data_IF_978494174039
#
_entry.id   IF_978494174039
#
_cell.length_a   1.000
_cell.length_b   1.000
_cell.length_c   1.000
_cell.angle_alpha   90.00
_cell.angle_beta   90.00
_cell.angle_gamma   90.00
#
_symmetry.space_group_name_H-M   'P 1'
#
loop_
_entity.id
_entity.type
_entity.pdbx_description
1 polymer ?
#
# COMPACT_ATOMS: atom_id res chain seq x y z
N UNK A 1 14.72 36.02 -4.00
CA UNK A 1 15.93 36.37 -3.09
C UNK A 1 15.64 36.01 -1.92
N UNK A 2 14.34 36.61 -1.50
CA UNK A 2 13.69 36.49 -0.13
C UNK A 2 13.30 35.70 0.79
N UNK A 3 14.02 34.41 0.71
CA UNK A 3 13.88 33.27 1.80
C UNK A 3 14.14 33.21 3.36
N UNK A 4 14.55 34.83 3.99
CA UNK A 4 14.67 34.64 5.42
C UNK A 4 13.93 35.62 5.97
N UNK A 5 12.76 34.93 6.77
CA UNK A 5 12.63 35.37 7.37
C UNK A 5 13.49 34.98 9.20
N UNK A 6 14.96 36.12 9.29
CA UNK A 6 15.63 36.36 10.00
C UNK A 6 14.85 35.65 11.85
N UNK A 7 14.91 34.82 12.51
CA UNK A 7 15.30 33.91 13.45
C UNK A 7 16.84 34.63 13.63
N UNK A 8 16.93 35.81 14.76
CA UNK A 8 17.98 36.13 15.15
C UNK A 8 18.52 35.02 15.90
N UNK A 9 19.33 34.18 15.67
CA UNK A 9 20.58 33.49 16.14
C UNK A 9 21.55 32.70 14.58
N UNK A 10 23.03 33.18 15.07
CA UNK A 10 23.86 32.83 14.36
C UNK A 10 24.01 32.10 12.74
N UNK A 11 24.72 33.18 11.84
CA UNK A 11 25.40 32.85 11.16
C UNK A 11 24.97 31.75 10.05
N UNK A 12 24.34 30.99 9.76
CA UNK A 12 24.31 30.04 8.46
C UNK A 12 22.81 30.81 7.97
N UNK A 13 22.96 30.81 6.44
CA UNK A 13 21.74 30.89 5.14
C UNK A 13 20.46 29.83 5.37
N UNK A 14 19.85 29.62 6.30
CA UNK A 14 18.73 28.82 6.37
C UNK A 14 17.06 28.97 6.07
N UNK A 15 17.00 28.06 5.01
CA UNK A 15 15.60 29.02 4.26
C UNK A 15 14.32 28.39 5.20
N UNK A 16 12.87 28.75 4.74
CA UNK A 16 11.66 28.68 5.68
C UNK A 16 11.52 26.53 5.64
N UNK A 17 11.97 26.10 4.71
CA UNK A 17 11.76 24.66 4.51
C UNK A 17 13.04 24.30 5.55
N UNK A 18 13.87 24.43 5.53
CA UNK A 18 15.24 24.30 6.64
C UNK A 18 14.78 24.07 7.57
N UNK A 19 14.49 25.55 7.99
CA UNK A 19 14.19 25.67 9.60
C UNK A 19 12.41 24.97 9.74
N UNK A 20 11.41 25.14 9.01
CA UNK A 20 10.35 24.02 9.68
C UNK A 20 11.10 22.73 9.86
N UNK A 21 11.78 22.12 8.48
CA UNK A 21 12.71 20.69 9.03
C UNK A 21 13.51 20.84 10.42
N UNK A 22 14.36 21.59 10.91
CA UNK A 22 14.40 21.74 12.13
C UNK A 22 13.24 21.80 13.27
N UNK A 23 12.79 22.10 13.16
CA UNK A 23 11.51 22.69 14.32
C UNK A 23 11.04 21.10 14.04
N UNK A 24 9.94 20.81 13.12
CA UNK A 24 9.13 19.59 13.07
C UNK A 24 10.03 18.46 13.08
N UNK A 25 11.52 17.98 12.90
CA UNK A 25 12.35 17.30 13.46
C UNK A 25 11.99 16.33 14.90
N UNK A 26 12.12 17.56 15.94
CA UNK A 26 12.33 17.25 17.19
C UNK A 26 10.83 16.21 18.16
N UNK A 27 10.06 15.37 17.38
CA UNK A 27 9.04 15.02 18.72
C UNK A 27 8.07 14.13 17.63
N UNK A 28 8.32 12.24 18.21
CA UNK A 28 7.64 11.69 17.99
C UNK A 28 5.71 11.31 18.35
N UNK A 29 4.71 12.14 18.52
CA UNK A 29 3.92 12.26 19.11
C UNK A 29 2.52 13.15 18.15
N UNK A 30 1.34 12.23 18.36
CA UNK A 30 0.03 12.49 17.25
C UNK A 30 -0.45 13.97 17.92
N UNK A 31 0.02 15.11 18.43
CA UNK A 31 -0.48 15.84 18.51
C UNK A 31 0.71 17.24 18.84
N UNK A 32 0.64 18.53 18.05
CA UNK A 32 1.37 19.09 17.26
C UNK A 32 2.09 19.40 18.92
N UNK A 33 3.37 19.64 19.17
CA UNK A 33 3.46 20.33 20.44
C UNK A 33 3.73 21.52 19.79
N UNK A 34 3.93 23.00 20.84
CA UNK A 34 4.56 23.87 20.37
C UNK A 34 5.40 24.33 19.60
N UNK A 35 6.75 23.55 18.70
CA UNK A 35 7.90 23.71 18.72
C UNK A 35 7.26 23.26 16.92
N UNK A 36 5.98 22.29 16.61
CA UNK A 36 5.20 21.88 15.38
C UNK A 36 5.01 22.86 14.68
N UNK A 37 3.84 23.61 15.86
CA UNK A 37 3.10 24.70 15.46
C UNK A 37 4.09 25.69 15.25
N UNK A 38 4.69 26.23 15.49
CA UNK A 38 6.08 27.66 15.26
C UNK A 38 6.92 26.95 13.71
N UNK A 39 6.97 25.55 13.43
CA UNK A 39 7.40 25.45 12.26
C UNK A 39 6.44 25.23 11.25
N UNK A 40 5.17 25.10 11.30
CA UNK A 40 4.04 24.98 10.43
C UNK A 40 3.52 26.46 10.12
N UNK A 41 3.74 27.12 11.15
CA UNK A 41 3.78 28.35 10.93
C UNK A 41 4.55 29.24 9.80
N UNK A 42 5.96 29.06 10.16
CA UNK A 42 6.75 29.07 8.96
C UNK A 42 6.52 29.00 8.07
N UNK A 43 6.55 27.63 8.04
CA UNK A 43 5.68 27.10 6.18
C UNK A 43 4.85 28.12 5.56
N UNK A 44 3.63 28.11 6.30
CA UNK A 44 2.45 28.84 5.53
C UNK A 44 2.66 29.84 5.55
N UNK A 45 3.61 30.89 6.29
CA UNK A 45 3.68 32.16 6.22
C UNK A 45 4.77 32.21 4.70
N UNK A 46 5.12 31.75 4.11
CA UNK A 46 5.59 31.58 2.86
C UNK A 46 4.57 31.93 1.46
N UNK A 47 2.99 31.26 1.97
CA UNK A 47 1.67 31.23 1.03
C UNK A 47 1.78 32.67 0.94
N UNK A 48 1.78 33.54 2.41
CA UNK A 48 1.30 34.91 2.71
C UNK A 48 2.24 35.66 1.71
N UNK A 49 3.78 35.68 1.24
CA UNK A 49 4.81 36.14 0.60
C UNK A 49 4.66 36.17 -0.43
N UNK A 50 4.27 35.64 -1.43
CA UNK A 50 3.73 35.08 -2.65
C UNK A 50 2.60 34.36 -3.51
N UNK A 51 1.25 34.80 -2.97
CA UNK A 51 -0.51 34.14 -3.01
C UNK A 51 -0.76 33.56 -4.24
N UNK A 52 -0.06 33.29 -5.15
CA UNK A 52 -0.09 33.28 -6.20
C UNK A 52 1.12 32.05 -7.09
N UNK A 53 2.14 31.49 -6.29
CA UNK A 53 2.74 30.90 -7.18
C UNK A 53 2.76 29.78 -6.85
N UNK A 54 2.63 28.96 -7.84
CA UNK A 54 2.09 27.29 -8.11
C UNK A 54 3.31 26.75 -7.65
N UNK A 55 4.75 27.22 -7.49
CA UNK A 55 5.63 26.31 -7.72
C UNK A 55 6.35 25.76 -5.57
N UNK A 56 5.91 27.57 -5.62
CA UNK A 56 5.77 27.59 -3.76
C UNK A 56 4.17 26.86 -3.09
N UNK A 57 3.32 27.16 -3.77
CA UNK A 57 2.18 26.41 -3.35
C UNK A 57 2.61 24.49 -3.20
N UNK A 58 2.82 24.39 -4.24
CA UNK A 58 3.43 22.85 -4.42
C UNK A 58 4.45 21.98 -3.54
N UNK A 59 5.71 23.17 -2.93
CA UNK A 59 6.34 22.90 -2.32
C UNK A 59 6.13 22.80 -0.82
N UNK A 60 4.97 23.69 -0.57
CA UNK A 60 4.69 24.03 0.67
C UNK A 60 3.79 22.69 1.13
N UNK A 61 2.68 22.21 -0.20
CA UNK A 61 1.91 20.76 -0.29
C UNK A 61 2.98 19.87 0.02
N UNK A 62 3.71 19.25 -0.57
CA UNK A 62 5.09 18.06 -0.81
C UNK A 62 5.38 18.05 0.80
N UNK A 63 5.85 19.63 1.11
CA UNK A 63 6.24 19.32 2.47
C UNK A 63 4.92 18.89 3.44
N UNK A 64 4.05 19.38 3.18
CA UNK A 64 2.85 18.70 4.59
C UNK A 64 2.66 17.29 4.16
N UNK A 65 2.34 16.74 3.29
CA UNK A 65 2.28 15.26 2.80
C UNK A 65 3.61 14.68 3.64
N UNK A 66 4.86 15.12 3.41
CA UNK A 66 5.70 14.39 4.07
C UNK A 66 5.83 14.00 5.65
N UNK A 67 5.10 15.37 6.31
CA UNK A 67 4.40 15.25 7.74
C UNK A 67 3.39 15.16 8.48
N UNK A 68 2.44 13.77 6.87
CA UNK A 68 1.12 13.52 7.27
C UNK A 68 -0.09 14.76 7.40
N UNK A 69 0.53 15.60 7.51
CA UNK A 69 -0.95 16.85 7.46
C UNK A 69 -1.60 16.69 6.53
N UNK A 70 -2.67 15.84 5.87
CA UNK A 70 -3.40 16.03 4.63
C UNK A 70 -4.06 16.31 4.33
N UNK A 71 -5.30 16.99 5.68
CA UNK A 71 -5.90 18.43 5.53
C UNK A 71 -5.44 19.96 4.85
N UNK A 72 -4.69 20.08 4.96
CA UNK A 72 -3.70 21.08 4.96
C UNK A 72 -3.25 21.03 3.41
N UNK A 73 -2.37 20.03 2.90
CA UNK A 73 -2.19 19.75 1.82
C UNK A 73 -3.72 19.67 0.81
N UNK A 74 -4.38 19.49 1.28
CA UNK A 74 -5.73 19.17 0.37
C UNK A 74 -6.33 20.21 0.10
N UNK A 75 -6.18 21.73 0.76
CA UNK A 75 -6.44 23.21 0.75
C UNK A 75 -5.74 23.37 -0.52
N UNK A 76 -4.20 23.54 -0.61
CA UNK A 76 -3.52 23.96 -1.01
C UNK A 76 -3.56 23.18 -2.22
N UNK A 77 -3.94 21.61 -2.93
CA UNK A 77 -4.14 21.63 -3.86
C UNK A 77 -5.44 21.61 -4.72
N UNK A 78 -6.04 21.77 -3.66
CA UNK A 78 -7.44 22.29 -4.50
C UNK A 78 -7.44 23.81 -4.89
N UNK A 79 -6.69 24.76 -4.39
CA UNK A 79 -6.46 26.07 -4.86
C UNK A 79 -5.12 25.88 -5.94
N UNK A 80 -4.43 25.10 -5.96
CA UNK A 80 -3.37 25.31 -7.14
C UNK A 80 -4.47 24.48 -8.48
N UNK A 81 -5.29 23.55 -8.44
CA UNK A 81 -5.89 23.52 -9.78
C UNK A 81 -7.17 24.27 -9.93
N UNK A 82 -7.21 25.44 -8.97
CA UNK A 82 -8.56 26.40 -9.87
C UNK A 82 -7.41 27.41 -10.68
N UNK A 83 -6.42 27.66 -9.99
CA UNK A 83 -5.07 28.13 -10.95
C UNK A 83 -4.48 27.44 -11.99
N UNK A 84 -4.31 25.91 -12.38
CA UNK A 84 -3.81 25.40 -13.21
C UNK A 84 -4.96 24.52 -13.44
N UNK A 85 -5.42 24.77 -14.10
CA UNK A 85 -6.62 23.36 -14.35
C UNK A 85 -6.62 23.12 -15.96
N UNK A 86 -5.22 23.53 -16.66
CA UNK A 86 -4.12 22.99 -17.78
C UNK A 86 -3.52 21.75 -17.38
N UNK A 87 -2.99 21.69 -16.23
CA UNK A 87 -1.76 20.91 -15.95
C UNK A 87 -2.81 19.35 -15.03
N UNK A 88 -2.08 18.46 -16.33
CA UNK A 88 -3.07 17.19 -15.19
C UNK A 88 -2.21 16.86 -14.03
N UNK A 89 -1.15 17.67 -13.81
CA UNK A 89 -0.39 16.79 -12.25
C UNK A 89 -1.14 17.33 -11.09
N UNK A 90 -1.79 18.75 -11.59
CA UNK A 90 -2.97 19.12 -10.39
C UNK A 90 -3.81 18.68 -9.89
N UNK A 91 -4.15 17.44 -10.65
CA UNK A 91 -5.27 16.36 -10.58
C UNK A 91 -4.95 15.30 -9.72
N UNK A 92 -3.98 14.93 -10.37
CA UNK A 92 -2.81 13.29 -10.09
C UNK A 92 -2.41 13.97 -8.37
N UNK A 93 -2.42 14.99 -8.28
CA UNK A 93 -1.54 14.99 -6.90
C UNK A 93 -2.46 15.26 -5.87
N UNK A 94 -3.71 15.73 -6.10
CA UNK A 94 -5.19 15.34 -5.32
C UNK A 94 -5.36 14.44 -5.17
N UNK A 95 -5.93 13.53 -6.37
CA UNK A 95 -5.98 12.22 -5.84
C UNK A 95 -5.42 10.96 -5.26
N UNK A 96 -4.17 11.34 -5.20
CA UNK A 96 -3.19 10.75 -4.71
C UNK A 96 -2.83 11.13 -3.18
N UNK A 97 -3.46 12.08 -2.74
CA UNK A 97 -3.59 12.95 -1.57
C UNK A 97 -4.60 12.48 -0.88
N UNK A 98 -6.01 12.53 -1.30
CA UNK A 98 -7.08 11.96 -1.09
C UNK A 98 -7.02 10.66 -0.58
N UNK A 99 -6.52 9.78 -1.76
CA UNK A 99 -6.16 8.40 -1.21
C UNK A 99 -5.43 8.45 0.04
N UNK A 100 -4.57 9.17 0.60
CA UNK A 100 -3.74 8.89 1.42
C UNK A 100 -4.32 9.36 3.01
N UNK A 101 -5.21 10.27 3.04
CA UNK A 101 -5.94 11.21 3.64
C UNK A 101 -6.86 10.10 5.01
N UNK A 102 -7.03 9.98 6.20
CA UNK A 102 -7.31 9.11 6.50
C UNK A 102 -8.82 9.44 7.47
N UNK A 103 -9.68 10.03 6.39
CA UNK A 103 -10.86 10.25 6.51
C UNK A 103 -11.94 9.04 6.75
N UNK A 104 -12.42 9.02 7.52
CA UNK A 104 -13.80 7.91 7.21
C UNK A 104 -14.90 7.81 6.34
N UNK A 105 -14.77 8.98 5.77
CA UNK A 105 -15.55 9.36 4.64
C UNK A 105 -14.91 10.01 3.67
N UNK A 106 -13.52 8.90 2.87
CA UNK A 106 -13.02 9.04 1.97
C UNK A 106 -13.99 9.30 0.47
N UNK A 107 -14.49 10.12 -0.24
CA UNK A 107 -15.04 10.52 -1.43
C UNK A 107 -14.27 9.71 -2.66
N UNK A 108 -14.91 8.66 -2.31
CA UNK A 108 -13.67 7.52 -3.53
C UNK A 108 -14.33 7.90 -5.11
N UNK A 109 -15.10 8.55 -5.21
CA UNK A 109 -16.22 8.92 -7.00
C UNK A 109 -14.92 9.81 -6.95
N UNK A 110 -15.22 10.86 -6.26
CA UNK A 110 -13.77 12.36 -6.46
C UNK A 110 -13.06 11.72 -7.18
N UNK A 111 -12.32 10.89 -6.08
CA UNK A 111 -10.48 10.70 -6.44
C UNK A 111 -10.85 9.62 -7.40
N UNK A 112 -11.69 8.87 -8.09
CA UNK A 112 -12.01 7.91 -9.06
C UNK A 112 -12.23 9.45 -10.22
N UNK A 113 -12.88 10.24 -10.44
CA UNK A 113 -13.17 11.44 -11.41
C UNK A 113 -11.64 11.98 -11.25
N UNK A 114 -11.34 12.17 -10.59
CA UNK A 114 -9.87 13.15 -10.64
C UNK A 114 -8.88 12.34 -11.64
N UNK A 115 -8.90 11.33 -11.04
CA UNK A 115 -8.14 9.84 -11.88
C UNK A 115 -8.27 10.23 -13.31
N UNK A 116 -9.40 9.60 -13.85
CA UNK A 116 -10.17 9.45 -14.76
C UNK A 116 -10.19 11.50 -15.86
N UNK A 117 -10.03 12.21 -14.91
CA UNK A 117 -9.86 13.53 -15.92
C UNK A 117 -8.44 13.74 -16.56
N UNK A 118 -7.40 13.37 -15.79
CA UNK A 118 -5.95 13.24 -15.84
C UNK A 118 -5.80 12.02 -17.29
N UNK A 119 -6.64 11.02 -17.19
CA UNK A 119 -6.40 10.32 -17.96
C UNK A 119 -7.17 10.50 -19.41
N UNK A 120 -8.21 10.90 -19.22
CA UNK A 120 -8.96 11.07 -20.22
C UNK A 120 -9.24 12.68 -20.78
N UNK A 121 -8.28 13.39 -20.27
CA UNK A 121 -8.49 14.75 -20.35
C UNK A 121 -7.69 15.26 -21.52
N UNK A 122 -8.02 16.17 -22.23
CA UNK A 122 -6.99 16.76 -23.23
C UNK A 122 -6.01 17.72 -22.84
N UNK A 123 -4.71 16.71 -23.20
CA UNK A 123 -3.76 18.42 -22.96
C UNK A 123 -2.49 18.53 -23.48
N UNK A 124 -1.80 19.44 -23.08
CA UNK A 124 -0.64 20.16 -23.72
C UNK A 124 0.28 18.59 -24.44
N UNK A 125 0.57 18.40 -25.42
CA UNK A 125 1.72 17.28 -25.60
C UNK A 125 2.48 17.55 -24.36
N UNK A 126 3.25 17.97 -23.93
CA UNK A 126 4.43 18.35 -23.30
C UNK A 126 4.56 17.61 -21.67
N UNK A 127 2.74 17.28 -21.74
CA UNK A 127 2.64 16.12 -20.40
C UNK A 127 2.24 14.91 -21.20
N UNK A 128 2.51 14.38 -22.49
CA UNK A 128 2.34 13.07 -22.68
C UNK A 128 2.40 11.79 -21.90
N UNK A 129 1.88 10.85 -21.55
CA UNK A 129 2.27 9.97 -21.39
C UNK A 129 1.82 9.76 -19.68
N UNK A 130 1.26 10.77 -19.03
CA UNK A 130 1.41 10.54 -17.69
C UNK A 130 -0.05 9.99 -17.03
N UNK A 131 -0.62 9.71 -18.22
CA UNK A 131 -1.92 8.98 -18.50
C UNK A 131 -1.40 7.39 -18.58
N UNK A 132 -0.56 7.39 -18.41
CA UNK A 132 -0.53 5.68 -18.40
C UNK A 132 0.10 5.19 -17.11
N UNK A 133 1.27 6.32 -16.26
CA UNK A 133 1.66 5.99 -14.75
C UNK A 133 0.20 6.68 -13.85
N UNK A 134 -0.75 7.75 -14.77
CA UNK A 134 -2.39 8.07 -13.88
C UNK A 134 -2.72 6.01 -14.32
N UNK A 135 -2.50 6.16 -15.27
CA UNK A 135 -3.95 4.41 -15.15
C UNK A 135 -3.36 3.41 -14.19
N UNK A 136 -2.03 3.13 -13.77
CA UNK A 136 -1.42 2.32 -13.47
C UNK A 136 -2.52 2.44 -11.77
N UNK A 137 -2.01 4.08 -11.13
CA UNK A 137 -2.34 4.51 -10.18
C UNK A 137 -4.05 4.38 -9.91
N UNK A 138 -5.30 4.54 -11.22
CA UNK A 138 -6.18 3.83 -10.54
C UNK A 138 -6.70 2.46 -10.22
N UNK A 139 -5.91 1.73 -11.12
CA UNK A 139 -5.71 0.19 -11.06
C UNK A 139 -5.20 -0.02 -9.62
N UNK A 140 -4.30 0.50 -9.38
CA UNK A 140 -4.08 0.19 -8.16
C UNK A 140 -5.30 0.90 -6.68
N UNK A 141 -5.50 1.88 -7.31
CA UNK A 141 -7.17 2.51 -6.23
C UNK A 141 -8.08 1.55 -6.20
N UNK A 142 -8.74 0.85 -7.38
CA UNK A 142 -9.78 0.00 -8.02
C UNK A 142 -9.58 -1.43 -7.22
N UNK A 143 -8.41 -1.40 -7.30
CA UNK A 143 -8.35 -2.79 -6.27
C UNK A 143 -8.43 -2.51 -4.91
N UNK A 144 -7.49 -1.60 -4.26
CA UNK A 144 -7.84 -1.41 -3.05
C UNK A 144 -9.26 -1.41 -2.57
N UNK A 145 -10.38 -0.65 -3.29
CA UNK A 145 -11.54 0.30 -2.87
C UNK A 145 -12.27 -1.10 -3.70
N UNK A 146 -12.48 -2.87 -3.95
CA UNK A 146 -12.76 -2.86 -4.85
C UNK A 146 -14.36 -3.94 -4.90
N UNK A 147 -15.03 -3.62 -3.51
CA UNK A 147 -16.26 -3.40 -2.99
C UNK A 147 -17.16 -2.17 -3.60
N UNK A 148 -16.73 -1.48 -4.13
CA UNK A 148 -17.58 -0.44 -4.73
C UNK A 148 -17.68 -0.13 -6.34
N UNK A 149 -18.57 -0.45 -7.01
CA UNK A 149 -19.24 -0.96 -8.00
C UNK A 149 -19.04 0.88 -8.71
N UNK A 150 -19.36 1.99 -7.99
CA UNK A 150 -19.75 3.00 -8.17
C UNK A 150 -18.32 3.63 -8.91
N UNK A 151 -17.03 3.03 -8.12
CA UNK A 151 -16.14 3.79 -8.59
C UNK A 151 -15.46 3.35 -10.31
N UNK A 152 -15.98 2.37 -11.13
CA UNK A 152 -15.86 1.79 -12.06
C UNK A 152 -16.84 2.37 -13.28
N UNK A 153 -17.98 3.11 -12.78
CA UNK A 153 -18.40 3.56 -14.09
C UNK A 153 -17.78 4.31 -14.78
N UNK A 154 -18.71 4.32 -16.39
CA UNK A 154 -17.79 5.22 -17.20
C UNK A 154 -15.88 5.08 -17.53
N UNK A 155 -15.65 3.54 -17.05
CA UNK A 155 -14.11 3.23 -17.25
C UNK A 155 -14.68 1.80 -18.57
N UNK A 156 -13.84 2.37 -19.13
CA UNK A 156 -13.60 0.97 -20.47
C UNK A 156 -12.92 -0.03 -19.89
N UNK A 157 -13.75 -1.45 -19.39
CA UNK A 157 -13.04 -2.54 -18.96
C UNK A 157 -11.59 -3.10 -19.63
N UNK A 158 -11.39 -2.72 -20.42
CA UNK A 158 -9.73 -3.20 -21.38
C UNK A 158 -8.62 -2.43 -20.52
N UNK A 159 -8.95 -1.25 -19.81
CA UNK A 159 -7.98 -0.24 -18.45
C UNK A 159 -8.05 -0.92 -17.12
N UNK A 160 -8.97 -1.64 -17.29
CA UNK A 160 -8.64 -2.49 -15.61
C UNK A 160 -8.49 -3.35 -15.40
N UNK A 161 -7.09 -3.80 -15.28
CA UNK A 161 -5.95 -4.65 -14.74
C UNK A 161 -4.84 -4.21 -13.64
N UNK A 162 -5.48 -5.10 -13.07
CA UNK A 162 -4.42 -5.10 -11.28
C UNK A 162 -2.88 -5.76 -12.07
N UNK A 163 -1.71 -3.98 -12.07
CA UNK A 163 -0.64 -4.52 -12.18
C UNK A 163 0.10 -4.71 -10.97
N UNK A 164 0.51 -5.46 -9.90
CA UNK A 164 1.26 -5.06 -8.85
C UNK A 164 3.14 -5.50 -9.38
N UNK A 165 3.59 -4.74 -8.67
CA UNK A 165 4.91 -5.25 -8.52
C UNK A 165 5.88 -4.83 -7.38
N UNK A 166 6.76 -5.29 -7.13
CA UNK A 166 7.28 -5.59 -5.63
C UNK A 166 8.13 -4.03 -5.36
N UNK A 167 8.44 -3.14 -5.92
CA UNK A 167 9.81 -2.01 -6.18
C UNK A 167 8.79 -0.75 -7.22
N UNK A 168 8.37 0.21 -6.36
CA UNK A 168 7.92 1.39 -7.93
C UNK A 168 8.09 2.38 -6.82
N UNK A 169 8.96 3.33 -7.95
CA UNK A 169 9.54 5.08 -7.22
C UNK A 169 9.08 5.44 -8.02
N UNK A 170 8.37 6.59 -8.08
CA UNK A 170 7.82 7.85 -8.67
C UNK A 170 8.44 9.13 -8.69
N UNK A 171 9.16 10.09 -8.66
CA UNK A 171 9.37 11.04 -8.63
C UNK A 171 8.84 12.56 -9.22
N UNK A 172 7.99 13.14 -8.75
CA UNK A 172 8.07 14.51 -8.87
C UNK A 172 8.66 15.82 -8.35
N UNK A 173 8.06 16.73 -8.83
CA UNK A 173 8.85 18.00 -8.95
C UNK A 173 7.93 19.18 -9.01
N UNK A 174 8.08 20.46 -8.28
CA UNK A 174 7.26 21.48 -7.86
C UNK A 174 7.50 22.38 -9.40
N UNK A 175 8.16 22.53 -10.29
CA UNK A 175 8.17 23.81 -11.29
C UNK A 175 8.45 23.14 -12.48
N UNK A 176 7.56 23.83 -13.53
CA UNK A 176 7.53 23.45 -14.77
C UNK A 176 8.83 23.91 -15.61
N UNK A 177 8.66 23.50 -17.19
CA UNK A 177 10.20 23.48 -17.78
C UNK A 177 11.47 23.19 -17.32
N UNK A 178 11.30 22.13 -16.44
CA UNK A 178 12.99 21.59 -15.18
C UNK A 178 12.63 20.47 -16.22
N UNK A 179 14.12 19.70 -16.12
CA UNK A 179 14.61 18.45 -16.28
C UNK A 179 14.91 17.34 -15.56
N UNK A 180 14.48 16.57 -14.52
CA UNK A 180 14.69 16.21 -13.75
C UNK A 180 15.19 14.89 -14.18
N UNK A 181 16.06 14.00 -14.50
CA UNK A 181 15.96 12.51 -14.28
C UNK A 181 16.33 11.52 -12.95
N UNK A 182 15.84 10.98 -13.21
CA UNK A 182 15.17 9.74 -12.38
C UNK A 182 16.52 8.67 -12.41
N UNK A 183 17.32 8.73 -11.69
CA UNK A 183 18.21 7.28 -11.85
C UNK A 183 18.26 6.25 -10.48
N UNK A 184 18.38 5.04 -10.65
CA UNK A 184 17.79 3.90 -10.31
C UNK A 184 19.16 2.83 -10.21
N UNK A 185 19.76 2.87 -9.38
CA UNK A 185 21.38 2.09 -8.91
C UNK A 185 20.61 0.67 -8.51
N UNK A 186 20.67 -0.37 -9.04
CA UNK A 186 19.58 -1.60 -8.75
C UNK A 186 21.08 -2.63 -7.86
N UNK A 187 20.78 -3.23 -6.80
CA UNK A 187 21.46 -4.36 -6.24
C UNK A 187 22.46 -5.26 -7.34
N UNK A 188 22.18 -5.20 -8.34
CA UNK A 188 23.04 -5.86 -9.68
C UNK A 188 24.56 -5.14 -9.56
N UNK A 189 24.32 -3.82 -9.47
CA UNK A 189 25.31 -2.43 -9.96
C UNK A 189 24.92 -2.15 -10.95
N UNK A 190 23.79 -2.36 -11.99
CA UNK A 190 23.06 -2.09 -13.00
C UNK A 190 22.58 -0.36 -12.55
N UNK A 191 22.43 0.25 -13.85
CA UNK A 191 21.72 1.71 -13.30
C UNK A 191 20.55 1.72 -14.74
N UNK A 192 19.43 2.01 -13.72
CA UNK A 192 18.44 1.90 -15.01
C UNK A 192 17.93 3.76 -15.12
N UNK A 193 18.03 4.05 -15.91
CA UNK A 193 17.85 5.68 -15.89
C UNK A 193 17.61 6.13 -17.69
N UNK A 194 16.90 7.36 -17.90
CA UNK A 194 16.55 7.45 -19.36
C UNK A 194 17.21 6.64 -20.64
N UNK A 195 18.34 6.89 -20.58
CA UNK A 195 18.77 6.02 -21.60
C UNK A 195 19.26 4.73 -21.74
N UNK A 196 19.34 4.00 -20.42
CA UNK A 196 19.38 3.02 -19.86
C UNK A 196 17.69 1.86 -19.91
N UNK A 197 17.14 1.93 -20.31
CA UNK A 197 15.52 1.72 -19.67
C UNK A 197 15.11 0.55 -19.27
N UNK A 198 16.17 -0.41 -19.33
CA UNK A 198 15.50 -1.80 -19.36
C UNK A 198 16.72 -2.95 -19.06
N UNK A 199 16.44 -3.01 -17.71
CA UNK A 199 17.93 -3.52 -16.98
C UNK A 199 17.83 -5.31 -16.56
N UNK A 200 18.76 -5.93 -16.62
CA UNK A 200 18.68 -7.24 -16.19
C UNK A 200 17.63 -7.76 -15.41
N UNK A 201 17.26 -6.92 -14.77
CA UNK A 201 16.09 -7.99 -13.23
C UNK A 201 14.77 -7.70 -13.95
N UNK A 202 14.88 -7.14 -15.10
CA UNK A 202 13.65 -5.83 -15.41
C UNK A 202 13.00 -5.09 -15.00
N UNK A 203 13.65 -4.20 -14.52
CA UNK A 203 13.55 -2.88 -13.66
C UNK A 203 13.91 -2.26 -15.46
N UNK A 204 12.34 -1.34 -15.27
CA UNK A 204 11.98 -0.66 -15.80
C UNK A 204 11.60 1.04 -15.61
N UNK A 205 12.30 1.98 -16.48
CA UNK A 205 12.03 3.45 -16.05
C UNK A 205 10.82 4.11 -17.15
N UNK A 206 10.24 4.58 -16.67
CA UNK A 206 9.39 5.65 -17.51
C UNK A 206 10.06 6.13 -19.11
N UNK A 207 9.00 6.76 -19.81
CA UNK A 207 9.85 7.81 -20.45
C UNK A 207 9.95 8.95 -19.66
N UNK A 208 11.41 9.31 -20.51
CA UNK A 208 11.91 11.02 -20.06
C UNK A 208 10.85 12.21 -19.71
N UNK A 209 10.32 12.73 -19.32
CA UNK A 209 10.08 14.59 -18.94
C UNK A 209 10.72 15.63 -19.21
N UNK A 210 10.85 15.54 -20.43
CA UNK A 210 12.12 16.51 -20.45
C UNK A 210 11.43 18.27 -20.89
N UNK A 211 10.09 18.23 -21.09
CA UNK A 211 9.38 19.68 -21.26
C UNK A 211 8.41 20.03 -20.09
N UNK A 212 8.19 19.05 -18.79
CA UNK A 212 7.26 19.56 -18.43
C UNK A 212 6.88 19.09 -17.03
N UNK A 213 6.35 18.92 -16.01
CA UNK A 213 6.20 18.18 -14.58
C UNK A 213 6.19 16.61 -15.33
N UNK A 214 7.42 16.49 -14.36
CA UNK A 214 7.04 14.61 -14.04
C UNK A 214 5.66 14.18 -13.57
N UNK A 215 5.58 12.77 -13.33
CA UNK A 215 6.46 11.98 -13.07
C UNK A 215 7.48 11.05 -14.12
N UNK A 216 8.98 10.73 -13.33
CA UNK A 216 9.37 9.84 -13.90
C UNK A 216 9.63 8.56 -12.64
N UNK A 217 8.95 7.32 -13.62
CA UNK A 217 8.86 6.30 -12.34
C UNK A 217 10.01 5.34 -12.94
N UNK A 218 10.08 3.83 -12.06
CA UNK A 218 10.98 3.49 -12.09
C UNK A 218 9.94 1.81 -11.46
N UNK A 219 9.63 0.70 -11.99
CA UNK A 219 9.13 -0.25 -11.74
C UNK A 219 9.88 -1.76 -11.86
N UNK A 220 10.08 -2.75 -10.69
CA UNK A 220 10.60 -3.71 -11.35
C UNK A 220 9.50 -4.57 -10.72
N UNK A 221 9.02 -5.87 -11.14
CA UNK A 221 8.46 -6.51 -10.87
C UNK A 221 8.42 -7.64 -9.85
N UNK A 222 9.49 -8.12 -9.68
CA UNK A 222 10.08 -9.37 -8.81
C UNK A 222 11.78 -8.59 -8.51
N UNK A 223 11.73 -7.46 -7.43
CA UNK A 223 13.16 -7.36 -6.89
C UNK A 223 14.14 -7.54 -6.43
N UNK A 224 15.31 -7.90 -6.69
CA UNK A 224 16.29 -8.53 -6.22
C UNK A 224 16.35 -7.82 -4.57
N UNK A 225 16.73 -8.74 -3.95
CA UNK A 225 16.39 -8.22 -2.53
C UNK A 225 17.97 -7.94 -2.00
N UNK A 226 18.27 -6.43 -2.01
CA UNK A 226 19.00 -5.59 -1.30
C UNK A 226 18.73 -4.29 -1.64
N UNK A 227 19.86 -3.46 -1.31
CA UNK A 227 19.87 -2.11 -1.57
C UNK A 227 19.36 -1.35 -3.27
N UNK A 228 18.41 -0.81 -2.95
CA UNK A 228 18.62 0.28 -4.43
C UNK A 228 19.38 2.04 -4.12
N UNK A 229 19.98 2.17 -4.84
CA UNK A 229 20.22 3.79 -4.58
C UNK A 229 19.38 4.65 -5.91
N UNK A 230 18.68 5.68 -5.02
CA UNK A 230 17.96 6.57 -5.62
C UNK A 230 18.72 8.07 -5.74
N UNK A 231 18.66 7.97 -7.03
CA UNK A 231 19.76 9.39 -7.47
C UNK A 231 18.44 10.35 -8.50
N UNK A 232 18.90 11.75 -8.16
CA UNK A 232 18.39 12.78 -9.21
C UNK A 232 19.23 13.17 -10.02
N UNK A 233 18.81 14.22 -11.14
CA UNK A 233 20.19 14.17 -12.01
C UNK A 233 19.36 16.28 -12.15
N UNK A 234 20.04 16.97 -11.93
CA UNK A 234 19.02 18.49 -12.08
C UNK A 234 19.43 19.03 -12.96
N UNK A 235 18.70 19.00 -14.39
CA UNK A 235 19.47 19.84 -15.38
C UNK A 235 18.41 20.99 -15.40
N UNK A 236 19.09 21.94 -14.27
CA UNK A 236 18.86 23.62 -14.84
C UNK A 236 18.68 24.26 -15.87
N UNK A 237 16.96 24.31 -16.52
CA UNK A 237 16.80 25.33 -17.29
C UNK A 237 17.20 26.72 -17.20
N UNK A 238 17.45 27.86 -18.27
CA UNK A 238 18.50 29.16 -18.28
C UNK A 238 17.05 30.23 -17.92
N UNK A 239 15.88 29.20 -17.16
CA UNK A 239 14.98 30.43 -16.14
C UNK A 239 15.14 30.59 -15.46
N UNK A 240 14.72 32.00 -14.95
CA UNK A 240 15.27 32.49 -13.50
C UNK A 240 13.83 32.16 -12.73
N UNK A 241 13.53 30.65 -12.35
CA UNK A 241 12.99 30.13 -11.20
C UNK A 241 12.64 31.40 -10.30
N UNK A 242 11.35 32.08 -9.79
CA UNK A 242 11.41 32.65 -8.44
C UNK A 242 12.19 32.27 -7.29
N UNK A 243 12.22 30.65 -7.07
CA UNK A 243 13.17 30.50 -5.83
C UNK A 243 14.54 29.93 -6.11
N UNK A 244 15.06 29.72 -7.72
CA UNK A 244 16.34 29.70 -8.36
C UNK A 244 16.77 28.05 -7.60
N UNK A 245 15.69 27.01 -7.43
CA UNK A 245 15.81 25.73 -7.22
C UNK A 245 14.59 24.89 -7.17
N UNK A 246 14.58 23.28 -7.71
CA UNK A 246 13.71 22.97 -7.54
C UNK A 246 13.80 22.19 -6.41
N UNK A 247 11.91 21.84 -6.12
CA UNK A 247 11.85 20.63 -5.29
C UNK A 247 11.54 19.47 -5.91
N UNK A 248 11.70 18.22 -5.58
CA UNK A 248 11.33 16.92 -5.50
C UNK A 248 10.61 16.65 -4.96
N UNK A 249 9.76 15.48 -4.65
CA UNK A 249 9.37 14.61 -3.76
C UNK A 249 8.81 13.45 -4.81
N UNK A 250 9.81 12.33 -3.93
CA UNK A 250 10.18 10.59 -4.30
C UNK A 250 9.04 10.13 -3.68
N UNK A 251 8.33 9.24 -3.82
CA UNK A 251 7.29 8.13 -3.67
C UNK A 251 7.97 7.24 -4.16
N UNK A 252 8.26 6.14 -2.41
CA UNK A 252 8.58 4.47 -3.24
C UNK A 252 7.81 3.82 -2.07
N UNK A 253 7.04 2.82 -3.26
CA UNK A 253 6.14 1.78 -3.09
C UNK A 253 7.14 0.62 -3.03
N UNK A 254 7.51 -0.04 -1.38
CA UNK A 254 7.44 -1.53 -1.98
C UNK A 254 5.92 -2.22 -1.66
N UNK A 255 6.17 -3.21 -2.23
CA UNK A 255 4.90 -4.49 -2.50
C UNK A 255 3.43 -3.21 -3.02
N UNK A 256 3.75 -3.10 -4.24
CA UNK A 256 2.72 -1.71 -4.48
C UNK A 256 1.52 -2.56 -5.49
N UNK A 257 0.48 -1.98 -4.65
CA UNK A 257 -0.98 -3.08 -5.32
C UNK A 257 -0.81 -4.36 -4.52
N UNK A 258 -0.08 -5.02 -3.59
CA UNK A 258 -0.34 -5.81 -2.60
C UNK A 258 -0.89 -5.55 -1.58
N UNK A 259 -1.65 -6.12 -1.09
CA UNK A 259 -2.08 -5.72 1.05
C UNK A 259 -1.22 -5.58 1.86
N UNK A 260 -0.20 -6.15 1.40
CA UNK A 260 0.90 -5.13 2.79
C UNK A 260 2.31 -4.36 1.62
N UNK A 261 1.43 -3.39 0.76
CA UNK A 261 2.03 -1.77 0.11
C UNK A 261 2.86 -1.23 1.39
N UNK A 262 3.60 -0.45 1.20
CA UNK A 262 4.65 -0.13 2.14
C UNK A 262 4.86 1.22 1.12
N UNK A 263 4.37 2.16 2.03
CA UNK A 263 4.89 3.66 1.13
C UNK A 263 6.20 4.45 1.95
N UNK A 264 7.12 5.32 1.40
CA UNK A 264 8.29 6.38 2.26
C UNK A 264 8.19 7.80 1.39
N UNK A 265 7.92 8.18 1.76
CA UNK A 265 8.23 10.07 0.88
C UNK A 265 9.31 10.87 1.60
N UNK A 266 10.13 10.85 0.07
CA UNK A 266 11.39 11.36 0.73
C UNK A 266 10.88 13.11 -0.03
N UNK A 267 11.52 14.13 0.54
CA UNK A 267 12.07 15.62 0.03
C UNK A 267 12.90 16.21 -0.14
N UNK A 268 13.48 16.54 -1.37
CA UNK A 268 14.54 17.28 -1.60
C UNK A 268 14.46 18.45 -2.51
N UNK A 269 15.27 19.30 -1.66
CA UNK A 269 15.55 20.76 -2.59
C UNK A 269 16.77 20.96 -3.71
N UNK A 270 16.70 21.14 -4.92
CA UNK A 270 17.72 21.01 -5.75
C UNK A 270 18.04 22.52 -6.05
N UNK A 271 19.43 22.79 -5.65
CA UNK A 271 19.75 23.91 -5.86
C UNK A 271 21.03 24.13 -6.71
N UNK A 272 21.59 23.21 -6.48
CA UNK A 272 22.80 22.94 -7.50
C UNK A 272 22.25 22.44 -8.99
N UNK A 273 23.03 23.25 -9.97
CA UNK A 273 23.05 23.10 -11.17
C UNK A 273 23.91 21.05 -11.77
N UNK A 274 23.28 21.00 -12.56
CA UNK A 274 24.09 19.28 -13.31
C UNK A 274 24.87 18.48 -12.38
N UNK A 275 24.43 18.82 -10.69
CA UNK A 275 25.23 17.57 -9.76
C UNK A 275 23.70 16.45 -9.92
N UNK A 276 24.92 15.17 -10.00
CA UNK A 276 24.16 13.93 -9.98
C UNK A 276 23.81 13.63 -8.14
N UNK A 277 22.37 13.42 -7.46
CA UNK A 277 22.99 14.05 -5.59
C UNK A 277 21.84 12.44 -5.78
N UNK A 278 22.37 11.83 -4.29
CA UNK A 278 22.00 10.63 -3.78
C UNK A 278 20.65 11.03 -2.91
N UNK A 279 20.09 10.87 -3.41
CA UNK A 279 18.46 11.31 -2.94
C UNK A 279 18.13 10.25 -1.58
N UNK A 280 18.04 8.82 -1.77
CA UNK A 280 17.87 7.92 -0.64
C UNK A 280 18.67 6.15 -1.01
N UNK A 281 18.34 5.84 -0.03
CA UNK A 281 18.88 4.00 -0.65
C UNK A 281 17.23 3.54 0.13
N UNK A 282 16.98 2.55 -0.49
CA UNK A 282 15.72 2.03 -0.47
C UNK A 282 16.47 -0.25 0.10
N UNK A 283 16.25 -0.38 0.98
CA UNK A 283 16.75 -1.55 1.68
C UNK A 283 15.28 -2.07 0.85
N UNK A 284 15.37 -3.19 -0.10
CA UNK A 284 14.76 -4.33 -0.32
C UNK A 284 15.06 -5.41 0.25
N UNK A 285 15.22 -5.64 1.48
CA UNK A 285 15.46 -6.98 2.12
C UNK A 285 14.24 -7.36 2.55
N UNK A 286 14.03 -8.59 2.89
CA UNK A 286 12.53 -9.82 3.96
C UNK A 286 13.05 -8.89 5.30
N UNK A 287 12.53 -7.89 5.06
CA UNK A 287 12.22 -6.82 6.90
C UNK A 287 11.43 -8.33 7.66
N UNK A 288 12.16 -9.29 7.58
CA UNK A 288 11.95 -9.86 9.47
C UNK A 288 13.30 -9.17 9.76
N UNK A 289 13.21 -8.26 10.36
CA UNK A 289 14.58 -7.70 11.00
C UNK A 289 14.05 -6.75 11.60
N UNK A 290 13.57 -7.41 13.59
CA UNK A 290 13.79 -6.40 14.65
C UNK A 290 13.10 -4.97 15.13
N UNK A 291 12.23 -5.83 15.80
CA UNK A 291 11.75 -5.10 17.26
C UNK A 291 12.88 -5.85 18.22
N UNK A 292 14.16 -5.34 18.15
CA UNK A 292 14.72 -5.74 19.35
C UNK A 292 15.23 -4.11 19.87
N UNK A 293 14.58 -4.14 21.44
CA UNK A 293 15.13 -3.41 22.30
C UNK A 293 14.48 -1.56 22.36
N UNK A 294 13.48 -1.30 22.72
CA UNK A 294 13.52 -0.64 23.63
C UNK A 294 12.37 -1.18 24.95
N UNK A 295 12.94 -1.40 25.50
CA UNK A 295 12.13 -1.61 27.08
C UNK A 295 11.02 -0.33 27.65
N UNK A 296 9.62 -0.96 27.28
CA UNK A 296 8.63 -0.34 28.03
C UNK A 296 7.80 -1.69 28.11
N UNK A 297 7.97 -1.80 29.94
CA UNK A 297 6.96 -3.60 29.91
C UNK A 297 5.61 -3.63 29.52
N UNK A 298 5.99 -4.97 29.00
CA UNK A 298 4.40 -6.17 29.97
C UNK A 298 4.06 -7.20 29.12
N UNK A 299 4.81 -7.79 29.70
CA UNK A 299 4.70 -9.56 29.87
C UNK A 299 3.83 -10.00 28.80
N UNK A 300 3.92 -10.48 27.94
CA UNK A 300 3.05 -12.44 28.41
C UNK A 300 3.36 -13.36 27.14
N UNK A 301 4.31 -14.37 27.62
CA UNK A 301 4.46 -16.07 26.99
C UNK A 301 4.66 -16.11 25.28
N UNK A 302 5.64 -16.40 25.03
CA UNK A 302 6.10 -17.37 23.76
C UNK A 302 5.96 -18.36 24.04
N UNK A 303 4.55 -18.84 23.27
CA UNK A 303 4.25 -20.38 23.21
C UNK A 303 4.60 -20.92 21.69
N UNK A 304 5.60 -21.87 22.27
CA UNK A 304 6.46 -22.59 21.43
C UNK A 304 5.73 -24.52 20.89
N UNK A 305 4.53 -23.46 20.65
CA UNK A 305 3.63 -25.11 20.24
C UNK A 305 3.90 -25.04 18.66
N UNK A 306 4.28 -26.32 18.33
CA UNK A 306 4.59 -26.66 17.12
C UNK A 306 3.68 -27.71 17.02
N UNK A 307 3.00 -28.07 16.05
CA UNK A 307 1.93 -29.10 15.98
C UNK A 307 2.42 -29.72 14.14
N UNK A 308 3.15 -31.05 14.70
CA UNK A 308 3.72 -31.70 14.25
C UNK A 308 2.89 -32.45 12.99
N UNK A 309 2.96 -32.74 11.76
CA UNK A 309 2.47 -33.67 11.11
C UNK A 309 1.00 -32.76 9.91
N UNK A 310 1.13 -31.81 10.62
CA UNK A 310 0.04 -30.87 9.99
C UNK A 310 0.80 -29.78 8.79
N UNK A 311 0.24 -29.31 7.71
CA UNK A 311 0.68 -28.24 6.89
C UNK A 311 -0.54 -27.20 6.85
N UNK A 312 0.28 -26.06 6.61
CA UNK A 312 -0.75 -25.14 6.42
C UNK A 312 -1.23 -24.95 4.70
N UNK A 313 -2.65 -25.13 4.64
CA UNK A 313 -3.29 -24.89 3.20
C UNK A 313 -3.08 -23.67 2.70
N UNK A 314 -2.79 -22.88 3.51
CA UNK A 314 -2.64 -21.23 2.52
C UNK A 314 -1.00 -20.78 2.18
N UNK A 315 -0.28 -21.73 2.50
CA UNK A 315 1.86 -21.11 3.04
C UNK A 315 2.59 -22.38 3.04
N UNK A 316 1.95 -23.38 2.87
CA UNK A 316 2.27 -24.70 2.60
C UNK A 316 3.26 -25.18 3.51
N UNK A 317 3.26 -24.40 4.71
CA UNK A 317 4.25 -24.60 6.48
C UNK A 317 3.74 -25.71 6.73
N UNK A 318 4.90 -27.05 6.71
CA UNK A 318 4.78 -28.17 7.15
C UNK A 318 6.32 -28.02 8.34
N UNK A 319 5.88 -28.55 9.69
CA UNK A 319 4.81 -28.42 10.68
C UNK A 319 4.29 -26.83 10.73
N UNK A 320 3.16 -26.67 11.11
CA UNK A 320 2.44 -25.65 11.69
C UNK A 320 3.29 -25.14 13.09
N UNK A 321 3.68 -23.81 13.04
CA UNK A 321 4.42 -23.19 14.22
C UNK A 321 3.93 -22.17 14.69
N UNK A 322 3.61 -22.26 16.05
CA UNK A 322 2.37 -21.17 16.91
C UNK A 322 1.11 -22.04 17.07
N UNK A 323 0.17 -20.71 16.72
CA UNK A 323 -1.29 -21.59 16.82
C UNK A 323 -1.83 -22.18 15.40
N UNK A 324 -2.56 -22.97 15.37
CA UNK A 324 -3.35 -23.64 14.40
C UNK A 324 -4.66 -23.23 14.09
N UNK A 325 -5.39 -23.33 13.25
CA UNK A 325 -6.44 -22.72 12.83
C UNK A 325 -7.31 -23.78 11.99
N UNK A 326 -8.08 -24.74 12.56
CA UNK A 326 -9.00 -25.87 12.08
C UNK A 326 -9.96 -24.96 11.54
N UNK A 327 -10.09 -25.09 9.93
CA UNK A 327 -11.78 -25.00 9.29
C UNK A 327 -12.91 -25.83 9.82
N UNK A 328 -13.98 -25.58 10.55
CA UNK A 328 -15.26 -26.48 10.78
C UNK A 328 -15.74 -26.55 9.47
N UNK A 329 -16.45 -26.10 8.61
CA UNK A 329 -16.69 -26.82 6.92
C UNK A 329 -16.00 -27.21 6.37
N UNK A 330 -14.89 -27.61 6.29
CA UNK A 330 -13.96 -28.65 5.45
C UNK A 330 -12.71 -29.16 6.46
N UNK A 331 -13.13 -30.53 6.42
CA UNK A 331 -12.22 -31.83 6.98
C UNK A 331 -11.11 -31.81 7.05
N UNK A 332 -10.35 -30.68 5.75
CA UNK A 332 -8.84 -31.40 5.85
C UNK A 332 -7.88 -29.42 5.97
N UNK A 333 -8.92 -28.90 5.59
CA UNK A 333 -8.62 -27.48 5.89
C UNK A 333 -7.80 -26.97 7.15
N UNK A 334 -6.47 -26.34 7.31
CA UNK A 334 -5.55 -26.17 8.35
C UNK A 334 -4.74 -24.53 8.28
N UNK A 335 -5.09 -23.83 8.85
CA UNK A 335 -4.06 -22.61 8.84
C UNK A 335 -3.61 -22.46 10.04
N UNK A 336 -2.18 -21.52 9.84
CA UNK A 336 -1.17 -21.25 10.75
C UNK A 336 -1.76 -19.50 10.89
N UNK A 337 -1.39 -19.37 12.21
CA UNK A 337 -1.94 -18.32 12.33
C UNK A 337 -1.57 -16.83 11.73
N UNK A 338 -1.17 -17.01 10.72
CA UNK A 338 -0.67 -15.86 9.51
C UNK A 338 -1.37 -16.15 8.19
N UNK A 339 -2.08 -17.33 8.12
CA UNK A 339 -3.06 -17.74 6.76
C UNK A 339 -4.06 -18.16 7.41
N UNK A 340 -4.98 -17.54 8.36
CA UNK A 340 -6.18 -17.81 8.82
C UNK A 340 -7.30 -17.03 8.46
N UNK A 341 -6.39 -15.62 8.23
CA UNK A 341 -7.34 -14.42 7.22
C UNK A 341 -7.26 -14.48 5.99
N UNK A 342 -6.35 -15.54 5.25
CA UNK A 342 -6.33 -15.57 3.62
C UNK A 342 -6.81 -16.30 2.28
N UNK A 343 -7.45 -15.31 1.87
CA UNK A 343 -7.88 -16.45 0.96
C UNK A 343 -7.17 -17.06 -0.76
N UNK A 344 -5.88 -17.36 -0.02
CA UNK A 344 -5.14 -18.19 -1.21
C UNK A 344 -5.64 -19.66 -1.25
N UNK A 345 -6.37 -20.06 -0.60
CA UNK A 345 -7.46 -21.59 -1.09
C UNK A 345 -8.59 -21.59 -1.55
N UNK A 346 -9.05 -22.74 -1.97
CA UNK A 346 -10.63 -22.52 -2.83
C UNK A 346 -11.39 -22.32 -1.42
N UNK A 347 -11.29 -22.19 -0.24
CA UNK A 347 -12.01 -21.78 0.67
C UNK A 347 -12.68 -20.51 0.94
N UNK A 348 -13.51 -20.80 1.45
CA UNK A 348 -14.68 -19.19 1.31
C UNK A 348 -13.94 -19.03 2.96
N UNK A 349 -13.63 -17.73 2.68
CA UNK A 349 -13.08 -17.02 3.96
C UNK A 349 -14.06 -16.42 4.99
N UNK A 350 -15.17 -16.33 5.17
CA UNK A 350 -16.09 -16.24 6.07
C UNK A 350 -16.55 -17.64 6.82
N UNK A 351 -15.63 -19.28 6.95
CA UNK A 351 -15.87 -19.87 7.61
C UNK A 351 -15.17 -20.17 8.62
N UNK A 352 -15.96 -20.59 10.06
CA UNK A 352 -15.59 -20.07 11.31
C UNK A 352 -14.33 -21.44 11.46
N UNK A 353 -13.10 -20.41 12.00
CA UNK A 353 -11.98 -21.34 12.39
C UNK A 353 -11.52 -21.36 13.81
N UNK A 354 -11.43 -22.79 14.24
CA UNK A 354 -11.18 -23.04 15.78
C UNK A 354 -9.65 -22.80 15.90
N UNK A 355 -9.26 -22.17 16.87
CA UNK A 355 -8.29 -22.04 17.26
C UNK A 355 -7.55 -23.14 18.38
N UNK A 356 -6.57 -23.48 17.94
CA UNK A 356 -5.71 -25.07 18.18
C UNK A 356 -4.85 -24.38 19.04
N UNK A 357 -4.22 -23.93 20.16
CA UNK A 357 -2.77 -23.99 20.89
C UNK A 357 -2.41 -24.55 21.35
N UNK A 358 -2.73 -25.94 21.52
CA UNK A 358 -1.76 -27.22 21.85
C UNK A 358 -1.66 -28.23 21.14
N UNK A 359 -0.90 -29.51 20.99
CA UNK A 359 -1.36 -30.14 19.80
C UNK A 359 -1.50 -31.57 20.86
N UNK A 360 -1.45 -31.57 21.99
CA UNK A 360 -1.96 -32.40 23.08
C UNK A 360 -3.37 -32.33 23.20
N UNK A 361 -3.98 -31.78 22.60
CA UNK A 361 -5.57 -31.58 22.82
C UNK A 361 -6.53 -32.00 21.52
N UNK A 362 -5.29 -32.75 20.39
CA UNK A 362 -6.15 -33.61 19.20
C UNK A 362 -6.73 -35.03 19.66
N UNK A 363 -6.81 -35.83 20.50
CA UNK A 363 -6.87 -36.91 21.27
C UNK A 363 -8.42 -36.53 21.64
N UNK A 364 -8.63 -35.37 22.38
CA UNK A 364 -9.99 -34.96 22.82
C UNK A 364 -11.21 -34.56 21.61
N UNK A 365 -10.69 -34.49 20.82
CA UNK A 365 -11.87 -33.93 19.81
C UNK A 365 -11.99 -34.39 18.40
N UNK A 366 -12.50 -35.06 17.37
CA UNK A 366 -12.86 -35.71 16.28
C UNK A 366 -12.45 -34.07 15.54
N UNK A 367 -13.17 -32.92 15.87
CA UNK A 367 -12.78 -32.13 15.19
C UNK A 367 -11.76 -31.47 15.02
N UNK A 368 -10.42 -31.66 15.42
CA UNK A 368 -8.94 -30.91 15.75
C UNK A 368 -8.39 -32.10 14.86
N UNK A 369 -8.72 -33.13 14.16
CA UNK A 369 -7.92 -34.22 13.21
C UNK A 369 -8.32 -33.87 11.52
N UNK A 370 -7.53 -33.86 10.90
CA UNK A 370 -8.04 -34.53 9.71
C UNK A 370 -8.82 -34.95 9.63
N UNK A 371 -10.24 -35.00 8.84
CA UNK A 371 -11.57 -36.08 8.56
C UNK A 371 -11.70 -36.51 7.41
N UNK A 372 -11.07 -35.90 6.63
CA UNK A 372 -10.98 -36.51 5.16
C UNK A 372 -11.21 -38.11 4.99
N UNK A 373 -10.96 -38.52 5.62
CA UNK A 373 -10.61 -40.05 5.69
C UNK A 373 -11.71 -40.99 6.44
N UNK A 374 -12.63 -40.06 7.06
CA UNK A 374 -13.81 -40.54 7.40
C UNK A 374 -14.91 -40.54 6.66
N UNK A 375 -15.38 -41.53 5.72
CA UNK A 375 -16.48 -41.74 5.12
C UNK A 375 -17.44 -42.61 5.26
N UNK A 376 -18.95 -42.22 5.33
CA UNK A 376 -20.06 -42.90 5.41
C UNK A 376 -20.46 -43.24 4.26
N UNK A 377 -20.26 -44.36 3.99
CA UNK A 377 -20.40 -45.01 2.91
C UNK A 377 -22.34 -45.43 2.50
N UNK A 378 -22.83 -45.05 1.32
CA UNK A 378 -24.51 -45.69 1.13
C UNK A 378 -25.35 -43.86 1.63
N UNK A 379 -24.90 -42.70 2.43
CA UNK A 379 -24.97 -42.10 3.12
C UNK A 379 -25.20 -40.74 2.44
N UNK A 380 -26.22 -40.20 1.98
CA UNK A 380 -25.95 -38.61 1.40
C UNK A 380 -26.38 -37.45 1.99
N UNK A 381 -25.77 -36.69 1.63
CA UNK A 381 -26.52 -34.90 2.10
C UNK A 381 -27.67 -35.01 1.76
N UNK A 382 -29.05 -34.50 2.69
CA UNK A 382 -30.35 -34.91 1.94
C UNK A 382 -30.46 -32.88 1.81
N UNK A 383 -29.71 -31.91 2.15
CA UNK A 383 -29.41 -30.74 1.59
C UNK A 383 -28.72 -30.32 0.31
N UNK A 384 -26.84 -30.53 0.33
CA UNK A 384 -26.45 -30.34 -0.84
C UNK A 384 -26.12 -31.66 -1.20
N UNK A 385 -27.08 -32.37 -1.71
CA UNK A 385 -27.39 -34.06 -2.32
C UNK A 385 -25.85 -34.16 -2.57
N UNK A 386 -25.02 -34.34 -1.90
CA UNK A 386 -23.47 -34.99 -2.17
C UNK A 386 -23.77 -36.35 -1.64
N UNK A 387 -23.26 -37.10 -2.85
CA UNK A 387 -23.40 -38.63 -2.72
C UNK A 387 -22.78 -39.75 -1.90
N UNK A 388 -21.91 -38.84 -1.33
CA UNK A 388 -20.74 -39.66 -0.38
C UNK A 388 -20.36 -38.71 0.77
N UNK A 389 -20.51 -38.79 1.68
CA UNK A 389 -20.79 -37.63 2.71
C UNK A 389 -18.97 -38.29 3.74
N UNK A 390 -18.53 -37.25 3.33
CA UNK A 390 -16.61 -37.02 3.68
C UNK A 390 -17.16 -36.45 5.27
N UNK A 391 -16.07 -36.82 6.45
CA UNK A 391 -16.00 -36.17 7.83
C UNK A 391 -17.18 -36.40 8.28
N UNK A 392 -17.72 -35.47 9.40
CA UNK A 392 -18.73 -35.65 10.63
C UNK A 392 -20.09 -35.91 9.62
N UNK A 393 -20.80 -36.97 9.65
CA UNK A 393 -22.33 -37.34 9.62
C UNK A 393 -22.82 -36.46 10.57
N UNK A 394 -24.39 -35.78 10.61
CA UNK A 394 -24.80 -35.76 11.53
C UNK A 394 -26.70 -36.36 11.27
N UNK A 395 -26.97 -36.90 11.37
CA UNK A 395 -28.18 -37.58 11.86
C UNK A 395 -29.26 -36.80 12.53
N UNK A 396 -30.82 -36.69 11.87
CA UNK A 396 -31.47 -35.73 12.44
C UNK A 396 -32.51 -36.78 13.31
N UNK A 397 -33.42 -36.46 14.17
CA UNK A 397 -34.35 -37.26 14.68
C UNK A 397 -35.35 -37.99 13.71
N UNK A 398 -35.28 -36.74 12.48
CA UNK A 398 -36.64 -36.90 11.33
C UNK A 398 -36.01 -37.59 10.20
N UNK A 399 -34.76 -38.70 10.48
CA UNK A 399 -34.09 -39.23 9.53
C UNK A 399 -33.67 -38.66 8.27
N UNK A 400 -33.28 -37.20 8.40
CA UNK A 400 -32.43 -36.99 7.84
C UNK A 400 -31.15 -36.64 7.96
N UNK A 401 -29.89 -37.05 6.80
CA UNK A 401 -28.13 -36.87 6.88
C UNK A 401 -27.59 -35.40 6.54
N UNK A 402 -26.83 -34.94 7.40
CA UNK A 402 -26.43 -33.45 6.83
C UNK A 402 -24.43 -34.16 7.33
N UNK A 403 -24.26 -32.68 6.31
CA UNK A 403 -22.83 -32.85 6.16
C UNK A 403 -22.49 -31.86 7.21
N UNK A 404 -21.20 -31.93 7.65
CA UNK A 404 -20.46 -30.61 8.30
C UNK A 404 -20.87 -29.27 7.98
N UNK A 405 -20.90 -29.00 6.23
CA UNK A 405 -20.78 -27.49 6.22
C UNK A 405 -22.80 -27.34 6.04
N UNK A 406 -23.61 -28.57 5.62
CA UNK A 406 -24.86 -27.95 5.87
C UNK A 406 -25.63 -27.77 7.28
N UNK A 407 -24.69 -28.72 8.17
CA UNK A 407 -25.35 -28.56 9.33
C UNK A 407 -25.25 -27.03 10.13
N UNK A 408 -23.99 -26.17 9.45
CA UNK A 408 -24.07 -24.92 10.36
C UNK A 408 -24.90 -23.69 9.40
N UNK A 409 -25.29 -23.78 8.20
CA UNK A 409 -26.08 -23.06 7.24
C UNK A 409 -27.41 -22.99 7.81
N UNK A 410 -27.83 -24.02 8.51
CA UNK A 410 -29.62 -24.25 8.83
C UNK A 410 -30.45 -24.43 7.91
N UNK A 411 -30.25 -25.07 6.92
CA UNK A 411 -30.99 -25.52 5.63
C UNK A 411 -32.29 -26.74 6.22
N UNK A 412 -32.09 -27.23 7.46
CA UNK A 412 -33.22 -27.78 8.32
C UNK A 412 -33.43 -27.17 9.55
N UNK A 413 -34.77 -27.17 9.83
CA UNK A 413 -35.18 -27.24 11.09
C UNK A 413 -34.14 -27.30 12.30
N UNK A 414 -33.42 -26.25 13.10
CA UNK A 414 -32.47 -26.54 14.02
C UNK A 414 -33.17 -26.57 15.36
N UNK A 415 -34.52 -27.12 15.58
CA UNK A 415 -34.72 -27.47 16.66
C UNK A 415 -34.90 -29.09 16.83
N UNK A 416 -34.93 -29.64 15.86
CA UNK A 416 -34.39 -31.43 15.72
C UNK A 416 -33.12 -31.69 16.57
N UNK A 417 -33.07 -32.52 17.73
CA UNK A 417 -31.94 -32.90 17.66
C UNK A 417 -31.16 -33.92 16.87
N UNK A 418 -29.88 -33.77 16.25
CA UNK A 418 -28.89 -34.02 15.44
C UNK A 418 -27.94 -35.22 16.51
N UNK A 419 -27.82 -36.16 16.19
CA UNK A 419 -26.80 -37.37 16.13
C UNK A 419 -25.36 -36.96 15.72
N UNK A 420 -24.31 -37.20 16.21
CA UNK A 420 -23.34 -36.45 15.69
C UNK A 420 -22.51 -38.03 15.74
N UNK A 421 -22.38 -38.50 14.06
CA UNK A 421 -21.04 -39.55 14.11
C UNK A 421 -20.06 -39.18 12.99
N UNK A 422 -19.25 -39.54 13.99
CA UNK A 422 -17.80 -39.21 13.45
C UNK A 422 -16.74 -40.59 12.79
N UNK A 423 -17.10 -41.55 13.32
CA UNK A 423 -16.63 -43.40 12.65
C UNK A 423 -17.04 -43.43 11.93
N UNK A 424 -16.12 -43.94 10.58
CA UNK A 424 -16.56 -44.69 9.34
C UNK A 424 -17.33 -45.45 9.38
N UNK A 425 -18.61 -45.81 8.76
CA UNK A 425 -19.40 -46.72 8.65
C UNK A 425 -19.68 -47.66 7.11
#
# INVERSE_FOLDING_TARGET
SYFFLQARSSNSKQSSVDAFNQYYAQSNYNILNEYQYIGLRILTNVLELELESVQLLRTVAYKLIEFGLYNLAENIFRYIINLRSDEPQSFRDLALLLQESNSETKNLIEISDLFKKVIFGEWNNRYSEIEVTTLHELNCFIFQFHQQQQILNSIDNRLILHLPVDLRIVMVWDTNDTDVDLHVIEPTGEECYYSHKNTVISGMISRDFTQGYGPEEYLVRKAVKDTYIVRAKYFANHQQSLTGAATIMIHIYKYYGHSNQQKEIVTLRLSSNQEMIDVCKVNFNDDIQQISNNTVTNNQNLNTNIHLHMTCDGCDMSPIKGDRYKCLFYPDIDFCQSCKSISRTNHISNHPLLRIKDSSEYPKSVYLNNRNKTNHKNNQCNSCFMKLLIGIRYKCTCGINLCEKCEFIGLHDTDHCRTKIGKSE
#
